data_IF_424324867480
#
_entry.id   IF_424324867480
#
_cell.length_a   1.000
_cell.length_b   1.000
_cell.length_c   1.000
_cell.angle_alpha   90.00
_cell.angle_beta   90.00
_cell.angle_gamma   90.00
#
_symmetry.space_group_name_H-M   'P 1'
#
loop_
_entity.id
_entity.type
_entity.pdbx_description
1 polymer ?
#
# COMPACT_ATOMS: atom_id res chain seq x y z
N UNK A 1 13.83 2.65 -15.35
CA UNK A 1 12.96 1.43 -15.39
C UNK A 1 12.49 1.18 -13.94
N UNK A 2 10.88 1.03 -13.20
CA UNK A 2 10.50 -0.12 -11.99
C UNK A 2 10.12 -1.14 -13.20
N UNK A 3 10.47 -2.33 -12.00
CA UNK A 3 9.76 -3.31 -12.49
C UNK A 3 8.62 -3.11 -12.13
N UNK A 4 7.03 -4.30 -12.71
CA UNK A 4 6.22 -4.72 -12.57
C UNK A 4 6.04 -6.27 -12.91
N UNK A 5 6.37 -7.24 -11.33
CA UNK A 5 6.36 -8.31 -11.55
C UNK A 5 5.32 -9.00 -11.85
N UNK A 6 4.08 -8.79 -11.41
CA UNK A 6 2.82 -9.90 -11.99
C UNK A 6 2.79 -9.07 -12.99
N UNK A 7 2.90 -8.36 -14.09
CA UNK A 7 2.34 -7.62 -14.97
C UNK A 7 3.20 -8.38 -16.42
N UNK A 8 2.31 -9.33 -17.27
CA UNK A 8 3.00 -9.81 -18.01
C UNK A 8 3.09 -8.99 -19.05
N UNK A 9 1.82 -8.54 -19.90
CA UNK A 9 2.34 -7.34 -20.67
C UNK A 9 2.94 -6.02 -20.72
N UNK A 10 3.07 -5.55 -19.19
CA UNK A 10 3.69 -4.31 -18.90
C UNK A 10 4.84 -4.64 -17.90
N UNK A 11 5.79 -5.26 -18.02
CA UNK A 11 6.42 -5.80 -17.19
C UNK A 11 7.45 -4.49 -16.51
N UNK A 12 8.10 -3.38 -17.46
CA UNK A 12 8.64 -2.14 -16.70
C UNK A 12 8.01 -1.23 -17.10
N UNK A 13 7.57 -0.04 -16.05
CA UNK A 13 7.30 0.94 -15.78
C UNK A 13 8.16 2.13 -15.27
N UNK A 14 7.66 3.56 -15.87
CA UNK A 14 8.48 4.21 -15.60
C UNK A 14 8.62 4.91 -13.93
N UNK A 15 9.89 4.82 -13.54
CA UNK A 15 10.42 5.05 -12.32
C UNK A 15 9.94 6.34 -11.63
N UNK A 16 10.35 7.27 -12.30
CA UNK A 16 9.72 8.73 -11.93
C UNK A 16 9.11 9.54 -13.38
N UNK A 17 8.20 10.16 -12.76
CA UNK A 17 7.21 10.83 -13.79
C UNK A 17 7.39 11.96 -13.76
N UNK A 18 7.94 13.15 -14.18
CA UNK A 18 7.14 14.58 -13.58
C UNK A 18 6.48 15.61 -14.87
N UNK A 19 6.46 16.70 -14.85
CA UNK A 19 5.41 17.19 -16.08
C UNK A 19 6.39 17.47 -17.39
N UNK A 20 7.43 17.33 -17.03
CA UNK A 20 8.52 17.47 -18.11
C UNK A 20 8.96 16.44 -18.70
N UNK A 21 9.03 15.16 -18.01
CA UNK A 21 9.32 13.91 -18.64
C UNK A 21 9.44 12.47 -17.72
N UNK A 22 9.77 11.63 -18.25
CA UNK A 22 9.36 10.47 -17.89
C UNK A 22 11.16 9.76 -17.51
N UNK A 23 10.88 9.09 -16.41
CA UNK A 23 12.39 7.97 -16.71
C UNK A 23 11.52 6.82 -18.36
N UNK A 24 12.80 6.60 -18.64
CA UNK A 24 13.04 5.13 -19.69
C UNK A 24 11.75 4.22 -19.46
N UNK A 25 11.03 3.79 -20.91
CA UNK A 25 10.59 2.60 -21.49
C UNK A 25 11.14 1.91 -21.96
N UNK A 26 10.98 0.33 -21.92
CA UNK A 26 11.46 -0.61 -23.00
C UNK A 26 11.00 0.17 -23.95
N UNK A 27 9.68 1.18 -24.66
CA UNK A 27 9.66 1.43 -25.88
C UNK A 27 10.69 2.55 -26.50
N UNK A 28 11.60 3.16 -26.07
CA UNK A 28 12.62 3.91 -26.13
C UNK A 28 13.81 3.35 -26.52
N UNK A 29 14.06 2.08 -26.76
CA UNK A 29 15.39 1.40 -26.90
C UNK A 29 14.99 1.63 -28.36
N UNK A 30 16.43 1.72 -29.29
CA UNK A 30 15.77 1.30 -30.52
C UNK A 30 16.45 0.05 -30.79
N UNK A 31 16.41 -0.50 -32.26
CA UNK A 31 17.04 -1.82 -32.28
C UNK A 31 18.45 -2.47 -32.27
N UNK A 32 18.98 -1.47 -32.86
CA UNK A 32 20.44 -1.20 -32.38
C UNK A 32 21.08 -1.42 -31.27
N UNK A 33 20.12 -0.56 -30.12
CA UNK A 33 20.83 -0.65 -29.00
C UNK A 33 20.31 -2.00 -28.37
N UNK A 34 19.14 -2.74 -28.63
CA UNK A 34 19.07 -3.67 -28.00
C UNK A 34 19.60 -4.73 -28.05
N UNK A 35 20.10 -4.80 -29.41
CA UNK A 35 21.58 -5.76 -29.76
C UNK A 35 22.22 -6.04 -29.23
N UNK A 36 23.01 -4.33 -28.99
CA UNK A 36 24.30 -4.12 -28.19
C UNK A 36 23.73 -4.77 -26.38
N UNK A 37 22.88 -4.55 -26.41
CA UNK A 37 22.41 -4.82 -24.78
C UNK A 37 22.30 -6.33 -24.77
N UNK A 38 21.50 -7.40 -26.13
CA UNK A 38 21.55 -8.66 -26.20
C UNK A 38 23.23 -8.93 -26.04
N UNK A 39 24.14 -8.51 -26.53
CA UNK A 39 25.55 -8.54 -26.42
C UNK A 39 26.26 -8.82 -25.80
N UNK A 40 25.69 -7.65 -24.38
CA UNK A 40 26.36 -7.75 -23.13
C UNK A 40 25.90 -8.40 -22.55
N UNK A 41 24.59 -8.86 -22.36
CA UNK A 41 23.81 -10.37 -21.18
C UNK A 41 24.79 -10.87 -20.71
N UNK A 42 25.37 -11.85 -21.43
CA UNK A 42 26.26 -12.63 -20.79
C UNK A 42 27.81 -12.55 -20.18
N UNK A 43 28.20 -11.22 -20.13
CA UNK A 43 28.98 -10.09 -19.87
C UNK A 43 28.40 -9.90 -18.12
N UNK A 44 27.54 -9.66 -17.99
CA UNK A 44 27.17 -9.22 -16.74
C UNK A 44 27.12 -10.38 -15.57
N UNK A 45 27.93 -10.01 -14.44
CA UNK A 45 27.96 -10.78 -13.51
C UNK A 45 26.67 -10.74 -12.34
N UNK A 46 26.35 -9.38 -12.55
CA UNK A 46 25.68 -9.18 -11.64
C UNK A 46 24.50 -9.41 -12.01
N UNK A 47 23.45 -10.56 -10.82
CA UNK A 47 22.26 -11.21 -11.24
C UNK A 47 21.27 -10.56 -11.22
N UNK A 48 21.16 -9.44 -10.83
CA UNK A 48 19.68 -8.28 -11.26
C UNK A 48 19.60 -7.32 -12.19
N UNK A 49 20.75 -7.24 -12.55
CA UNK A 49 21.37 -6.43 -14.09
C UNK A 49 21.06 -7.39 -14.90
N UNK A 50 21.55 -8.25 -14.98
CA UNK A 50 21.45 -9.50 -16.19
C UNK A 50 20.00 -9.67 -16.31
N UNK A 51 19.10 -9.95 -15.66
CA UNK A 51 18.21 -10.69 -15.27
C UNK A 51 17.51 -9.30 -15.98
N UNK A 52 17.61 -8.15 -15.86
CA UNK A 52 16.36 -6.93 -16.32
C UNK A 52 17.15 -6.89 -17.63
N UNK A 53 18.08 -6.46 -17.88
CA UNK A 53 18.69 -6.58 -19.72
C UNK A 53 18.17 -7.51 -20.38
N UNK A 54 18.12 -9.05 -19.88
CA UNK A 54 17.91 -10.23 -20.62
C UNK A 54 16.26 -9.72 -20.91
N UNK A 55 15.41 -9.72 -19.53
CA UNK A 55 13.98 -9.46 -19.69
C UNK A 55 13.85 -8.42 -20.84
N UNK A 56 14.42 -7.48 -20.43
CA UNK A 56 13.80 -6.26 -21.70
C UNK A 56 14.15 -6.73 -23.06
N UNK A 57 15.69 -7.48 -23.54
CA UNK A 57 15.87 -7.54 -24.58
C UNK A 57 14.75 -8.84 -25.03
N UNK A 58 14.39 -9.71 -24.08
CA UNK A 58 13.15 -10.78 -24.88
C UNK A 58 11.95 -9.69 -24.99
N UNK A 59 11.67 -8.93 -24.41
CA UNK A 59 9.91 -8.66 -24.20
C UNK A 59 10.04 -7.23 -25.44
N UNK A 60 10.80 -7.05 -25.99
CA UNK A 60 10.94 -6.11 -27.62
C UNK A 60 11.81 -7.09 -27.83
N UNK A 61 11.98 -8.04 -28.44
CA UNK A 61 12.55 -8.54 -29.41
C UNK A 61 11.52 -9.19 -30.79
N UNK A 62 11.42 -8.87 -31.79
CA UNK A 62 10.31 -9.44 -32.74
C UNK A 62 11.52 -10.20 -33.94
N UNK A 63 10.94 -11.52 -34.16
CA UNK A 63 10.37 -12.33 -33.36
C UNK A 63 11.23 -12.42 -32.04
N UNK A 64 9.91 -12.85 -31.08
CA UNK A 64 10.46 -13.47 -29.60
C UNK A 64 11.27 -14.77 -29.55
N UNK A 65 12.63 -14.26 -29.06
CA UNK A 65 13.36 -15.75 -29.26
C UNK A 65 13.33 -16.27 -27.83
N UNK A 66 13.10 -17.73 -27.70
CA UNK A 66 13.39 -18.23 -25.87
C UNK A 66 14.97 -17.88 -25.42
N UNK A 67 15.87 -17.94 -25.90
CA UNK A 67 17.29 -17.54 -24.93
C UNK A 67 17.25 -16.35 -23.83
N UNK A 68 16.72 -15.59 -24.64
CA UNK A 68 17.01 -14.26 -23.75
C UNK A 68 15.94 -14.46 -22.70
N UNK A 69 15.01 -15.29 -22.59
CA UNK A 69 13.47 -15.28 -21.95
C UNK A 69 13.94 -16.17 -21.19
N UNK A 70 14.93 -17.18 -20.91
CA UNK A 70 15.78 -18.48 -20.28
C UNK A 70 16.58 -17.95 -19.54
N UNK A 71 17.64 -16.69 -19.95
CA UNK A 71 18.73 -15.77 -19.27
C UNK A 71 17.99 -15.39 -18.30
N UNK A 72 16.82 -14.61 -18.85
CA UNK A 72 16.51 -13.67 -17.80
C UNK A 72 15.82 -14.54 -16.49
N UNK A 73 15.34 -15.58 -16.62
CA UNK A 73 14.55 -16.80 -15.71
C UNK A 73 15.89 -17.26 -14.65
N UNK A 74 16.80 -17.82 -15.77
CA UNK A 74 17.88 -18.31 -14.77
C UNK A 74 18.66 -17.43 -13.69
N UNK A 75 18.82 -15.80 -14.09
CA UNK A 75 19.45 -15.06 -13.25
C UNK A 75 18.70 -14.46 -12.01
N UNK A 76 17.48 -14.25 -12.54
CA UNK A 76 16.37 -14.10 -11.73
C UNK A 76 16.07 -14.92 -10.05
N UNK A 77 16.13 -16.47 -10.42
CA UNK A 77 16.32 -17.64 -9.72
C UNK A 77 17.21 -17.58 -9.26
N UNK A 78 18.40 -16.89 -9.65
CA UNK A 78 20.03 -17.43 -8.98
C UNK A 78 20.62 -16.38 -7.67
N UNK A 79 19.53 -15.84 -7.76
CA UNK A 79 19.31 -14.78 -6.09
C UNK A 79 18.82 -15.16 -5.09
N UNK A 80 19.82 -15.69 -4.15
CA UNK A 80 19.07 -16.69 -2.80
C UNK A 80 17.68 -15.68 -2.29
N UNK A 81 17.09 -16.93 -1.76
CA UNK A 81 15.94 -16.52 -1.04
C UNK A 81 15.88 -16.85 0.54
N UNK A 82 16.17 -15.84 0.71
CA UNK A 82 16.58 -15.22 2.22
C UNK A 82 15.79 -13.71 2.42
N UNK A 83 15.65 -14.09 4.17
CA UNK A 83 14.81 -12.37 4.40
C UNK A 83 15.65 -11.12 4.03
N UNK A 84 16.81 -10.98 4.26
CA UNK A 84 17.74 -9.68 3.56
C UNK A 84 17.02 -9.26 2.13
N UNK A 85 17.38 -10.37 1.27
CA UNK A 85 17.13 -10.39 0.34
C UNK A 85 16.24 -9.95 -0.61
N UNK A 86 15.07 -10.78 0.03
CA UNK A 86 13.93 -11.17 -0.25
C UNK A 86 13.18 -9.18 -0.47
N UNK A 87 13.50 -8.66 0.64
CA UNK A 87 12.63 -7.48 0.80
C UNK A 87 13.93 -6.24 -0.30
N UNK A 88 15.00 -6.52 -0.43
CA UNK A 88 15.73 -5.91 -1.54
C UNK A 88 15.59 -6.83 -2.61
N UNK A 89 14.68 -6.86 -3.07
CA UNK A 89 13.96 -7.25 -4.73
C UNK A 89 13.94 -8.48 -4.97
N UNK A 90 14.77 -9.58 -4.31
CA UNK A 90 14.80 -10.92 -4.78
C UNK A 90 13.11 -11.51 -5.09
N UNK A 91 12.64 -11.50 -3.89
CA UNK A 91 10.86 -11.25 -4.20
C UNK A 91 10.20 -11.02 -5.17
N UNK A 92 10.96 -9.73 -5.65
CA UNK A 92 9.58 -9.26 -7.17
C UNK A 92 10.49 -10.36 -8.28
N UNK A 93 12.24 -9.84 -8.16
CA UNK A 93 12.64 -10.90 -9.31
C UNK A 93 12.10 -12.62 -9.53
N UNK A 94 11.69 -13.41 -8.67
CA UNK A 94 11.02 -14.58 -8.24
C UNK A 94 9.84 -14.33 -9.21
N UNK A 95 9.18 -13.80 -8.51
CA UNK A 95 7.72 -13.41 -9.15
C UNK A 95 7.73 -13.45 -10.66
N UNK A 96 8.63 -12.43 -11.12
CA UNK A 96 8.87 -12.44 -12.64
C UNK A 96 9.47 -13.68 -13.19
N UNK A 97 10.29 -13.96 -12.85
CA UNK A 97 11.03 -15.65 -12.63
C UNK A 97 9.84 -16.41 -13.51
N UNK A 98 8.63 -16.96 -12.27
CA UNK A 98 7.56 -17.59 -12.74
C UNK A 98 7.01 -17.56 -13.50
N UNK A 99 6.14 -15.74 -13.51
CA UNK A 99 5.70 -15.46 -15.01
C UNK A 99 6.18 -15.35 -15.90
N UNK A 100 7.39 -15.45 -16.48
CA UNK A 100 8.42 -15.76 -17.32
C UNK A 100 8.06 -17.32 -17.81
N UNK A 101 8.30 -18.17 -16.83
CA UNK A 101 8.39 -19.43 -17.09
C UNK A 101 7.09 -20.18 -16.71
N UNK A 102 5.63 -19.72 -17.01
CA UNK A 102 4.51 -19.57 -17.05
C UNK A 102 4.24 -19.46 -19.13
N UNK A 103 4.76 -17.85 -18.94
CA UNK A 103 4.83 -17.60 -20.77
C UNK A 103 5.58 -18.70 -21.57
N UNK A 104 6.57 -19.15 -21.35
CA UNK A 104 7.00 -20.31 -21.78
C UNK A 104 6.58 -21.80 -22.26
N UNK A 105 5.23 -21.90 -20.91
CA UNK A 105 4.93 -23.34 -20.95
C UNK A 105 6.31 -24.50 -20.90
N UNK A 106 5.74 -25.08 -21.80
CA UNK A 106 6.22 -26.52 -21.56
C UNK A 106 7.58 -26.79 -21.13
N UNK A 107 8.60 -25.55 -22.20
CA UNK A 107 9.78 -25.12 -22.39
C UNK A 107 10.68 -25.05 -20.98
N UNK A 108 9.65 -24.68 -20.15
CA UNK A 108 10.41 -23.96 -18.83
C UNK A 108 9.72 -25.20 -17.58
N UNK A 109 9.23 -26.07 -17.81
CA UNK A 109 8.40 -27.49 -17.00
C UNK A 109 9.71 -27.67 -16.08
N UNK A 110 10.76 -27.69 -16.10
CA UNK A 110 12.05 -28.10 -15.14
C UNK A 110 12.34 -26.96 -14.17
N UNK A 111 12.70 -25.77 -15.07
CA UNK A 111 12.95 -24.88 -13.93
C UNK A 111 11.58 -23.89 -13.24
N UNK A 112 10.25 -24.52 -13.81
CA UNK A 112 9.54 -24.53 -13.05
C UNK A 112 9.18 -25.29 -11.56
N UNK A 113 9.68 -26.70 -11.67
CA UNK A 113 9.74 -27.33 -10.58
C UNK A 113 10.98 -26.83 -9.59
N UNK A 114 12.05 -26.51 -10.17
CA UNK A 114 13.23 -26.15 -9.35
C UNK A 114 12.85 -25.02 -8.33
N UNK A 115 12.68 -23.86 -9.42
CA UNK A 115 11.68 -22.84 -8.46
C UNK A 115 10.62 -22.80 -7.72
N UNK A 116 9.72 -24.21 -7.73
CA UNK A 116 8.69 -24.76 -6.45
C UNK A 116 9.21 -25.34 -5.60
N UNK A 117 10.35 -26.19 -5.93
CA UNK A 117 11.00 -26.74 -4.36
C UNK A 117 11.71 -26.04 -3.82
N UNK A 118 12.48 -24.82 -4.19
CA UNK A 118 12.95 -23.35 -3.75
C UNK A 118 12.19 -22.80 -2.92
N UNK A 119 11.18 -22.21 -3.38
CA UNK A 119 9.98 -21.89 -2.19
C UNK A 119 9.37 -22.53 -1.17
N UNK A 120 9.43 -23.83 -1.69
CA UNK A 120 9.22 -24.91 -0.84
C UNK A 120 9.50 -24.72 0.34
N UNK A 121 11.52 -25.02 0.11
CA UNK A 121 12.14 -24.63 1.36
C UNK A 121 12.32 -23.60 2.12
N UNK A 122 12.42 -22.48 1.10
CA UNK A 122 12.05 -21.40 1.74
C UNK A 122 11.13 -21.27 2.88
N UNK A 123 10.04 -21.54 2.84
CA UNK A 123 8.90 -21.62 3.61
C UNK A 123 8.88 -22.66 4.66
N UNK A 124 9.67 -23.40 4.63
CA UNK A 124 10.03 -24.41 5.76
C UNK A 124 10.76 -23.68 6.93
N UNK A 125 11.97 -23.41 6.01
CA UNK A 125 12.91 -22.46 7.12
C UNK A 125 12.30 -21.33 7.74
N UNK A 126 11.27 -20.41 7.78
CA UNK A 126 11.03 -19.24 7.14
C UNK A 126 10.01 -19.41 9.01
N UNK A 127 9.74 -20.56 9.80
CA UNK A 127 9.17 -20.39 11.02
C UNK A 127 9.39 -19.47 12.16
N UNK A 128 11.04 -19.32 11.89
CA UNK A 128 11.21 -18.07 13.14
C UNK A 128 10.85 -16.64 12.61
N UNK A 129 10.44 -16.39 11.31
CA UNK A 129 10.35 -15.60 10.32
C UNK A 129 9.14 -15.03 10.27
N UNK A 130 8.06 -14.95 10.63
CA UNK A 130 7.04 -14.94 10.40
C UNK A 130 6.34 -13.81 8.89
N UNK A 131 6.87 -12.96 9.00
CA UNK A 131 6.46 -11.81 7.95
C UNK A 131 6.98 -12.66 6.39
N UNK A 132 8.64 -13.41 6.57
CA UNK A 132 8.82 -13.65 5.20
C UNK A 132 8.63 -14.58 4.79
N UNK A 133 7.91 -15.77 5.71
CA UNK A 133 7.15 -17.02 5.41
C UNK A 133 5.38 -16.51 4.66
N UNK A 134 5.14 -15.64 5.48
CA UNK A 134 3.92 -15.38 4.72
C UNK A 134 4.21 -14.53 3.53
N UNK A 135 5.49 -13.78 3.21
CA UNK A 135 5.92 -13.23 1.78
C UNK A 135 6.19 -14.33 0.92
N UNK A 136 6.21 -15.49 1.38
CA UNK A 136 6.95 -16.48 0.25
C UNK A 136 5.76 -17.77 0.22
N UNK A 137 5.01 -17.49 1.08
CA UNK A 137 3.69 -18.21 0.66
C UNK A 137 2.73 -17.74 -0.45
N UNK A 138 2.10 -16.54 0.01
CA UNK A 138 2.17 -15.43 -0.74
C UNK A 138 2.75 -15.81 -2.52
N UNK A 139 3.13 -15.85 -2.58
CA UNK A 139 4.00 -15.98 -3.80
C UNK A 139 4.04 -17.46 -4.35
N UNK A 140 4.07 -18.83 -3.75
CA UNK A 140 3.50 -19.67 -3.97
C UNK A 140 1.90 -19.76 -3.88
N UNK A 141 1.19 -19.33 -3.23
CA UNK A 141 -0.01 -18.96 -3.86
C UNK A 141 -0.27 -17.99 -4.66
N UNK A 142 0.22 -17.12 -5.40
CA UNK A 142 0.50 -16.17 -6.56
C UNK A 142 0.51 -17.21 -8.04
N UNK A 143 1.48 -17.93 -7.55
CA UNK A 143 2.30 -18.84 -8.82
C UNK A 143 1.34 -19.59 -8.95
N UNK A 144 0.22 -20.14 -7.98
CA UNK A 144 -0.47 -21.35 -8.21
C UNK A 144 0.37 -23.01 -7.66
N UNK A 145 1.07 -22.70 -7.33
CA UNK A 145 2.28 -24.33 -6.94
C UNK A 145 1.49 -24.60 -6.13
N UNK A 146 2.69 -25.49 -5.61
CA UNK A 146 2.47 -26.53 -4.62
C UNK A 146 1.21 -27.26 -4.47
N UNK A 147 0.74 -27.98 -5.38
CA UNK A 147 -0.48 -28.65 -5.34
C UNK A 147 -0.74 -29.61 -4.24
N UNK A 148 0.18 -30.26 -4.11
CA UNK A 148 -0.02 -32.10 -3.16
C UNK A 148 0.07 -31.06 -1.50
N UNK A 149 1.11 -29.66 -1.35
CA UNK A 149 1.39 -29.66 -0.03
C UNK A 149 0.59 -28.32 0.24
N UNK A 150 -0.41 -27.95 -0.50
CA UNK A 150 -1.22 -26.74 -0.41
C UNK A 150 -1.87 -27.05 1.44
N UNK A 151 -2.32 -28.48 1.68
CA UNK A 151 -3.02 -28.36 2.99
C UNK A 151 -1.82 -28.26 4.20
N UNK A 152 -0.88 -28.84 4.02
CA UNK A 152 0.07 -28.50 4.58
C UNK A 152 0.68 -26.81 4.87
N UNK A 153 0.21 -25.95 3.77
CA UNK A 153 0.78 -24.22 3.95
C UNK A 153 -0.28 -24.09 4.51
N UNK A 154 -1.55 -24.38 4.16
CA UNK A 154 -2.67 -23.86 4.69
C UNK A 154 -2.72 -24.03 6.31
N UNK A 155 -2.54 -25.05 6.83
CA UNK A 155 -2.39 -25.59 8.21
C UNK A 155 -1.17 -24.57 8.70
N UNK A 156 0.15 -24.76 8.45
CA UNK A 156 0.91 -24.20 9.16
C UNK A 156 1.10 -22.69 8.89
N UNK A 157 0.04 -22.52 8.37
CA UNK A 157 0.05 -20.60 8.03
C UNK A 157 -1.93 -20.07 9.45
N UNK A 158 -2.66 -21.10 9.46
CA UNK A 158 -3.18 -21.60 10.53
C UNK A 158 -2.70 -21.45 12.10
N UNK A 159 -1.54 -22.21 12.45
CA UNK A 159 -1.19 -22.29 13.48
C UNK A 159 0.16 -20.96 13.79
N UNK A 160 0.36 -20.50 12.73
CA UNK A 160 1.30 -19.27 12.92
C UNK A 160 0.40 -18.04 13.05
N UNK A 161 -0.86 -17.98 12.34
CA UNK A 161 -1.93 -16.62 12.73
C UNK A 161 -2.40 -16.52 13.79
N UNK A 162 -3.09 -18.09 14.72
CA UNK A 162 -3.17 -18.20 16.12
C UNK A 162 -1.69 -18.27 16.77
N UNK A 163 -0.92 -18.39 16.79
CA UNK A 163 0.56 -18.48 17.37
C UNK A 163 0.46 -16.35 17.93
N UNK A 164 0.88 -15.53 16.46
CA UNK A 164 1.14 -14.01 16.31
C UNK A 164 0.35 -13.77 17.01
N UNK A 165 -1.59 -13.88 16.45
CA UNK A 165 -2.21 -13.26 17.54
C UNK A 165 -2.60 -13.26 19.17
N UNK A 166 -2.00 -14.69 19.62
CA UNK A 166 -1.34 -14.37 20.87
C UNK A 166 -0.75 -13.77 21.68
N UNK A 167 0.55 -13.35 21.15
CA UNK A 167 1.45 -12.49 21.28
C UNK A 167 1.37 -10.84 21.18
N UNK A 168 -0.08 -10.41 20.48
CA UNK A 168 -0.57 -9.31 20.20
C UNK A 168 -0.49 -8.51 18.77
N UNK A 169 0.25 -8.94 17.78
CA UNK A 169 0.20 -8.65 16.45
C UNK A 169 -1.42 -9.37 15.78
N UNK A 170 -1.95 -8.58 15.57
CA UNK A 170 -3.42 -8.72 15.02
C UNK A 170 -3.22 -8.57 13.36
N UNK A 171 -2.72 -7.66 13.22
CA UNK A 171 -2.14 -7.22 11.70
C UNK A 171 -1.82 -8.46 10.99
N UNK A 172 -0.58 -8.89 11.45
CA UNK A 172 0.07 -10.05 10.84
C UNK A 172 -0.79 -11.73 10.79
N UNK A 173 -1.35 -11.60 12.14
CA UNK A 173 -2.52 -13.31 12.17
C UNK A 173 -3.60 -12.97 11.41
N UNK A 174 -3.88 -11.77 11.04
CA UNK A 174 -4.95 -11.35 9.73
C UNK A 174 -4.51 -11.62 8.49
N UNK A 175 -3.82 -10.94 7.98
CA UNK A 175 -3.15 -11.65 6.70
C UNK A 175 -2.71 -13.22 6.58
N UNK A 176 -2.26 -13.72 7.57
CA UNK A 176 -1.78 -15.11 7.66
C UNK A 176 -3.39 -16.07 7.61
N UNK A 177 -4.34 -15.62 8.08
CA UNK A 177 -5.68 -16.25 7.98
C UNK A 177 -5.88 -16.16 6.45
N UNK A 178 -5.86 -14.64 6.40
CA UNK A 178 -6.72 -14.20 4.63
C UNK A 178 -6.21 -15.26 3.67
N UNK A 179 -4.53 -15.52 3.81
CA UNK A 179 -3.99 -16.17 2.68
C UNK A 179 -4.24 -17.67 2.99
N UNK A 180 -4.45 -18.60 4.62
CA UNK A 180 -4.78 -19.46 4.71
C UNK A 180 -5.87 -19.87 4.15
N UNK A 181 -7.38 -18.67 4.24
CA UNK A 181 -8.73 -19.37 3.38
C UNK A 181 -8.47 -18.81 2.12
N UNK A 182 -7.59 -17.97 1.35
CA UNK A 182 -7.26 -18.14 0.30
C UNK A 182 -6.97 -19.90 -0.55
N UNK A 183 -6.20 -20.66 0.73
CA UNK A 183 -5.45 -21.96 0.06
C UNK A 183 -7.00 -22.85 0.26
N UNK A 184 -7.21 -23.11 1.44
CA UNK A 184 -8.90 -23.35 2.12
C UNK A 184 -10.14 -23.52 0.63
N UNK A 185 -10.38 -22.20 0.42
CA UNK A 185 -11.08 -21.67 -1.22
C UNK A 185 -10.59 -22.82 -2.42
N UNK A 186 -9.14 -22.66 -2.47
CA UNK A 186 -8.89 -23.29 -3.47
C UNK A 186 -9.14 -25.22 -3.48
N UNK A 187 -8.80 -25.29 -2.04
CA UNK A 187 -8.94 -26.62 -1.97
C UNK A 187 -10.21 -27.43 -1.63
N UNK A 188 -11.02 -26.33 -2.13
CA UNK A 188 -12.95 -26.78 -2.13
C UNK A 188 -13.39 -26.70 -0.28
N UNK A 189 -12.27 -26.34 0.68
CA UNK A 189 -12.87 -26.55 1.61
C UNK A 189 -13.14 -25.90 2.19
N UNK A 190 -14.80 -25.22 2.07
CA UNK A 190 -15.50 -24.25 2.67
C UNK A 190 -15.59 -24.04 3.96
N UNK A 191 -15.59 -25.03 4.72
CA UNK A 191 -15.64 -25.31 6.20
C UNK A 191 -14.78 -24.65 6.77
N UNK A 192 -13.57 -24.86 6.66
CA UNK A 192 -12.22 -24.06 6.94
C UNK A 192 -11.99 -22.79 6.47
N UNK A 193 -12.46 -22.32 5.49
CA UNK A 193 -12.55 -20.79 4.68
C UNK A 193 -13.27 -20.23 5.53
N UNK A 194 -14.18 -20.82 6.08
CA UNK A 194 -15.08 -19.76 6.98
C UNK A 194 -14.65 -20.59 8.23
N UNK A 195 -14.03 -20.62 8.85
CA UNK A 195 -13.47 -20.67 10.03
C UNK A 195 -12.49 -19.67 9.68
N UNK A 196 -11.42 -19.54 8.96
CA UNK A 196 -10.48 -18.45 8.53
C UNK A 196 -11.49 -17.34 8.63
N UNK A 197 -12.49 -17.02 7.92
CA UNK A 197 -13.35 -16.10 8.15
C UNK A 197 -13.66 -15.13 9.11
N UNK A 198 -13.99 -15.91 10.23
CA UNK A 198 -14.41 -16.24 11.14
C UNK A 198 -13.15 -15.73 12.32
N UNK A 199 -11.76 -16.03 12.65
CA UNK A 199 -10.73 -15.94 12.95
C UNK A 199 -10.34 -14.34 12.85
N UNK A 200 -10.59 -13.62 11.08
CA UNK A 200 -10.24 -12.43 10.67
C UNK A 200 -10.84 -11.69 11.83
N UNK A 201 -12.44 -11.96 11.51
CA UNK A 201 -13.00 -11.10 12.33
C UNK A 201 -13.04 -11.15 14.16
N UNK A 202 -12.46 -12.20 14.83
CA UNK A 202 -12.02 -12.70 16.44
C UNK A 202 -10.80 -11.65 16.16
N UNK A 203 -10.13 -11.47 15.39
CA UNK A 203 -8.41 -10.61 15.76
C UNK A 203 -9.10 -9.52 15.97
N UNK A 204 -10.16 -8.51 14.64
CA UNK A 204 -10.35 -7.63 14.88
C UNK A 204 -11.21 -7.09 16.58
N UNK A 205 -11.75 -8.09 16.60
CA UNK A 205 -12.78 -7.94 18.05
C UNK A 205 -11.25 -7.83 19.19
N UNK A 206 -9.90 -8.73 19.26
CA UNK A 206 -9.38 -8.58 19.98
C UNK A 206 -8.39 -6.97 20.06
N UNK A 207 -8.50 -6.38 18.65
CA UNK A 207 -7.25 -5.72 18.99
C UNK A 207 -8.53 -4.76 19.14
N UNK A 208 -9.45 -4.69 19.08
CA UNK A 208 -10.82 -3.44 19.34
C UNK A 208 -10.55 -3.44 21.59
N UNK A 209 -10.70 -4.69 21.79
CA UNK A 209 -10.35 -4.75 23.46
C UNK A 209 -9.02 -4.32 23.50
N UNK A 210 -8.20 -4.55 23.10
CA UNK A 210 -6.82 -4.25 23.26
C UNK A 210 -6.36 -2.59 23.37
N UNK A 211 -7.16 -1.68 22.20
CA UNK A 211 -7.51 -0.24 22.38
C UNK A 211 -8.22 0.19 23.39
N UNK A 212 -8.66 -0.72 23.94
CA UNK A 212 -9.45 -0.01 25.29
C UNK A 212 -9.18 -0.49 26.43
N UNK A 213 -8.42 -1.72 26.28
CA UNK A 213 -7.75 -1.93 27.99
C UNK A 213 -6.70 -1.68 27.79
N UNK A 214 -5.72 -0.46 27.04
CA UNK A 214 -4.65 -0.17 26.81
C UNK A 214 -4.07 0.75 27.88
N UNK A 215 -2.82 1.35 28.38
CA UNK A 215 -2.31 2.54 28.53
C UNK A 215 -3.25 3.45 27.96
N UNK A 216 -3.11 3.64 26.77
CA UNK A 216 -3.89 5.05 26.27
C UNK A 216 -5.21 4.51 25.82
N UNK A 217 -6.48 4.64 26.23
CA UNK A 217 -7.53 4.25 26.00
C UNK A 217 -8.03 4.82 24.70
N UNK A 218 -8.73 4.06 23.71
CA UNK A 218 -8.88 4.54 22.26
C UNK A 218 -10.06 3.60 21.91
N UNK A 219 -11.65 4.83 22.41
CA UNK A 219 -12.48 4.22 22.19
C UNK A 219 -13.30 4.44 21.00
N UNK A 220 -12.94 5.74 20.17
CA UNK A 220 -12.97 6.07 18.61
C UNK A 220 -11.88 4.82 17.56
N UNK A 221 -10.96 4.10 17.97
CA UNK A 221 -10.24 3.44 17.36
C UNK A 221 -10.87 2.05 17.54
N UNK A 222 -11.54 1.54 18.67
CA UNK A 222 -11.63 0.63 18.94
C UNK A 222 -13.39 0.53 18.25
N UNK A 223 -13.82 1.68 18.50
CA UNK A 223 -15.20 1.57 17.26
C UNK A 223 -14.91 1.05 15.92
N UNK A 224 -13.84 1.80 15.47
CA UNK A 224 -13.36 1.74 14.03
C UNK A 224 -12.92 -0.16 14.11
N UNK A 225 -12.64 -0.92 14.80
CA UNK A 225 -12.20 -2.56 14.72
C UNK A 225 -13.39 -3.21 15.22
N UNK A 226 -13.95 -2.37 16.22
CA UNK A 226 -15.42 -3.59 15.58
C UNK A 226 -16.00 -3.39 14.60
N UNK A 227 -16.52 -2.37 14.19
CA UNK A 227 -16.76 -2.37 12.61
C UNK A 227 -16.18 -3.23 11.28
N UNK A 228 -15.17 -3.08 11.84
CA UNK A 228 -14.52 -4.02 11.06
C UNK A 228 -14.51 -5.70 10.97
N UNK A 229 -14.60 -6.12 12.34
CA UNK A 229 -15.11 -7.01 12.91
C UNK A 229 -16.59 -7.44 11.93
N UNK A 230 -17.46 -6.59 12.36
CA UNK A 230 -18.72 -6.57 12.07
C UNK A 230 -19.23 -6.93 10.37
N UNK A 231 -18.26 -6.44 9.73
CA UNK A 231 -18.30 -6.31 8.09
C UNK A 231 -17.75 -7.88 8.17
N UNK A 232 -16.39 -7.98 8.83
CA UNK A 232 -15.88 -9.68 8.31
C UNK A 232 -17.09 -10.16 8.86
N UNK A 233 -17.41 -10.86 9.78
CA UNK A 233 -18.39 -11.38 10.05
C UNK A 233 -19.56 -11.63 9.03
N UNK A 234 -19.90 -10.54 8.66
CA UNK A 234 -21.05 -10.68 7.58
C UNK A 234 -20.36 -11.41 6.14
N UNK A 235 -19.38 -11.37 5.70
CA UNK A 235 -18.57 -12.21 4.95
C UNK A 235 -18.61 -13.97 4.84
N UNK A 236 -18.99 -14.13 6.06
CA UNK A 236 -19.42 -15.29 6.40
C UNK A 236 -20.00 -16.35 5.95
N UNK A 237 -20.06 -17.31 5.08
CA UNK A 237 -21.41 -17.89 4.25
C UNK A 237 -22.49 -18.45 5.31
N UNK A 238 -23.25 -18.23 5.19
CA UNK A 238 -24.85 -18.42 5.79
C UNK A 238 -25.06 -19.87 6.00
N UNK A 239 -24.67 -20.63 5.56
CA UNK A 239 -24.72 -21.97 6.10
C UNK A 239 -23.99 -22.64 7.18
N UNK A 240 -22.66 -21.86 7.40
CA UNK A 240 -21.59 -22.18 8.41
C UNK A 240 -21.60 -21.28 9.60
N UNK A 241 -22.55 -19.77 9.63
CA UNK A 241 -22.86 -19.20 10.89
C UNK A 241 -23.57 -19.78 12.20
N UNK A 242 -24.21 -20.90 11.57
CA UNK A 242 -24.81 -21.40 12.90
C UNK A 242 -23.97 -22.34 13.34
N UNK A 243 -22.69 -22.75 13.16
CA UNK A 243 -22.42 -24.06 13.66
C UNK A 243 -21.00 -22.96 14.09
N UNK A 244 -20.80 -21.76 13.49
CA UNK A 244 -19.64 -20.77 14.14
C UNK A 244 -20.50 -19.55 15.30
N UNK A 245 -21.74 -20.04 15.33
CA UNK A 245 -22.31 -19.06 16.40
C UNK A 245 -21.88 -17.88 16.04
N UNK A 246 -22.16 -17.43 14.61
CA UNK A 246 -21.81 -15.61 13.88
C UNK A 246 -22.79 -14.68 14.29
N UNK A 247 -24.30 -15.19 14.67
CA UNK A 247 -25.53 -14.64 14.42
C UNK A 247 -25.53 -14.10 16.48
N UNK A 248 -25.15 -14.65 17.05
CA UNK A 248 -25.15 -14.45 18.81
C UNK A 248 -23.54 -13.84 18.64
N UNK A 249 -22.41 -14.08 17.79
CA UNK A 249 -21.38 -13.15 17.97
C UNK A 249 -21.35 -11.38 17.63
N UNK A 250 -22.22 -11.88 16.42
CA UNK A 250 -22.95 -9.80 16.04
C UNK A 250 -23.10 -9.25 16.86
N UNK A 251 -24.31 -10.33 17.59
CA UNK A 251 -24.94 -9.47 18.42
C UNK A 251 -24.27 -8.81 19.73
N UNK A 252 -23.28 -9.46 19.93
CA UNK A 252 -22.42 -9.23 21.08
C UNK A 252 -21.21 -7.86 20.35
N UNK A 253 -20.87 -7.79 19.10
CA UNK A 253 -20.11 -7.23 18.97
C UNK A 253 -20.68 -5.77 18.29
N UNK A 254 -22.17 -5.66 18.16
CA UNK A 254 -22.67 -4.49 17.87
C UNK A 254 -23.12 -4.04 19.47
N UNK A 255 -23.09 -4.59 20.38
CA UNK A 255 -23.21 -4.07 21.59
C UNK A 255 -21.82 -3.39 22.04
N UNK A 256 -20.89 -3.94 21.59
CA UNK A 256 -19.62 -3.73 22.35
C UNK A 256 -19.11 -2.23 21.36
N UNK A 257 -19.54 -2.61 19.97
CA UNK A 257 -19.52 -1.04 19.45
C UNK A 257 -20.42 0.10 19.84
N UNK A 258 -21.52 0.18 20.17
CA UNK A 258 -22.21 0.73 20.27
C UNK A 258 -21.61 1.61 21.89
N UNK A 259 -21.18 0.75 22.72
CA UNK A 259 -20.32 1.25 23.87
C UNK A 259 -19.34 2.03 23.72
N UNK A 260 -18.53 1.25 23.05
CA UNK A 260 -17.19 2.01 22.89
C UNK A 260 -17.81 3.35 21.79
N UNK A 261 -18.77 3.74 20.95
CA UNK A 261 -19.28 4.75 20.24
C UNK A 261 -19.87 5.93 21.49
N UNK A 262 -20.57 5.58 22.46
CA UNK A 262 -20.79 6.42 23.33
C UNK A 262 -19.72 6.52 24.54
N UNK A 263 -18.48 6.07 24.67
CA UNK A 263 -17.41 6.57 25.38
C UNK A 263 -16.36 7.28 24.50
N UNK A 264 -16.30 6.91 23.07
CA UNK A 264 -15.31 7.60 22.30
C UNK A 264 -16.06 9.05 22.24
N UNK A 265 -17.49 9.42 22.64
CA UNK A 265 -17.88 10.99 22.57
C UNK A 265 -17.75 11.57 23.59
N UNK A 266 -17.30 10.84 24.75
CA UNK A 266 -17.21 11.36 26.04
C UNK A 266 -14.91 11.60 26.16
N UNK A 267 -14.33 10.69 25.29
CA UNK A 267 -13.03 11.10 25.28
C UNK A 267 -12.88 12.44 24.23
N UNK A 268 -13.89 12.64 23.61
CA UNK A 268 -13.75 14.19 22.49
C UNK A 268 -13.29 15.34 23.45
N UNK A 269 -12.12 15.76 23.20
CA UNK A 269 -11.82 16.94 23.75
C UNK A 269 -12.29 18.50 23.02
N UNK A 270 -12.30 19.26 23.24
CA UNK A 270 -12.73 20.33 22.58
C UNK A 270 -11.53 21.20 22.43
N UNK A 271 -10.96 21.16 21.03
CA UNK A 271 -9.75 21.85 20.73
C UNK A 271 -10.23 23.62 20.07
N UNK A 272 -9.96 24.58 21.18
CA UNK A 272 -10.63 25.61 20.50
C UNK A 272 -9.28 26.04 20.24
N UNK A 273 -9.03 27.07 18.95
CA UNK A 273 -7.74 27.74 18.59
C UNK A 273 -8.42 28.88 19.57
N UNK A 274 -7.34 29.87 19.32
CA UNK A 274 -7.49 31.12 20.14
C UNK A 274 -8.16 32.17 18.42
N UNK A 275 -9.06 32.79 19.08
CA UNK A 275 -10.18 33.99 18.58
C UNK A 275 -9.35 34.58 17.61
N UNK A 276 -9.30 34.86 16.12
CA UNK A 276 -8.57 35.87 15.75
C UNK A 276 -9.56 36.68 15.65
N UNK A 277 -8.43 37.63 16.58
CA UNK A 277 -8.61 38.60 16.62
C UNK A 277 -9.30 39.62 15.20
N UNK A 278 -10.44 39.67 14.86
CA UNK A 278 -10.92 40.72 13.80
C UNK A 278 -11.41 42.14 13.81
N UNK A 279 -11.20 42.56 15.55
CA UNK A 279 -11.13 44.13 15.56
C UNK A 279 -10.55 45.29 15.18
N UNK A 280 -9.75 44.57 14.40
CA UNK A 280 -9.12 45.93 13.07
C UNK A 280 -9.75 46.23 12.21
N UNK A 281 -10.38 44.61 11.23
CA UNK A 281 -10.96 44.39 10.19
C UNK A 281 -12.71 44.73 10.17
N UNK A 282 -13.30 44.95 11.31
CA UNK A 282 -14.43 45.64 11.64
C UNK A 282 -14.35 46.86 11.82
N UNK A 283 -13.06 47.32 12.16
CA UNK A 283 -13.51 48.52 12.97
C UNK A 283 -13.37 49.60 11.16
N UNK A 284 -12.29 48.73 10.05
CA UNK A 284 -11.23 49.25 8.87
C UNK A 284 -13.04 48.61 8.13
N UNK A 285 -13.65 48.35 8.15
CA UNK A 285 -14.98 47.93 7.32
C UNK A 285 -16.28 48.84 8.19
N UNK A 286 -16.54 49.39 9.11
CA UNK A 286 -17.13 50.17 9.51
C UNK A 286 -17.09 51.60 9.20
N UNK A 287 -15.60 52.27 9.06
CA UNK A 287 -15.58 53.51 8.84
C UNK A 287 -15.03 53.25 7.17
N UNK A 288 -14.92 52.38 6.30
CA UNK A 288 -14.93 52.34 5.26
C UNK A 288 -16.74 52.90 4.26
N UNK A 289 -17.33 52.41 4.87
CA UNK A 289 -18.84 52.26 4.54
C UNK A 289 -19.89 53.89 5.09
N UNK A 290 -19.05 53.76 6.27
CA UNK A 290 -20.41 54.63 7.27
C UNK A 290 -19.87 56.04 6.27
N UNK A 291 -21.10 57.09 6.78
CA UNK A 291 -21.25 58.14 5.76
C UNK A 291 -21.97 58.06 4.45
N UNK A 292 -21.81 57.16 4.02
CA UNK A 292 -22.10 57.24 2.36
C UNK A 292 -22.90 56.66 1.49
N UNK A 293 -23.69 56.87 0.37
CA UNK A 293 -24.85 56.22 -0.27
C UNK A 293 -24.68 54.64 -0.08
N UNK A 294 -26.28 54.49 -0.13
CA UNK A 294 -26.09 52.60 -0.34
C UNK A 294 -25.07 51.97 -1.50
N UNK A 295 -25.03 52.69 -2.84
CA UNK A 295 -24.64 51.85 -3.95
C UNK A 295 -22.90 52.53 -3.42
N UNK A 296 -22.91 53.38 -2.79
CA UNK A 296 -20.92 54.03 -2.73
C UNK A 296 -20.46 53.23 -1.43
N UNK A 297 -21.56 52.78 -0.97
CA UNK A 297 -21.35 51.84 0.66
C UNK A 297 -20.95 50.44 -0.18
N UNK A 298 -22.00 49.93 -0.58
CA UNK A 298 -21.49 48.70 -0.75
C UNK A 298 -20.19 48.76 -2.27
N UNK A 299 -20.06 49.11 -2.77
CA UNK A 299 -18.72 49.44 -3.59
C UNK A 299 -17.53 49.48 -2.60
N UNK A 300 -17.31 50.29 -1.52
CA UNK A 300 -16.38 50.36 -0.90
C UNK A 300 -16.15 48.83 -0.09
N UNK A 301 -17.60 48.32 0.36
CA UNK A 301 -17.73 47.47 1.06
C UNK A 301 -16.76 46.41 0.15
N UNK A 302 -17.35 45.74 -0.78
CA UNK A 302 -17.02 44.98 -1.90
C UNK A 302 -15.30 44.96 -2.18
N UNK A 303 -14.93 46.60 -1.59
CA UNK A 303 -13.73 46.61 -2.06
C UNK A 303 -12.83 46.32 -1.22
N UNK A 304 -13.00 46.52 0.30
CA UNK A 304 -12.78 46.35 1.31
C UNK A 304 -11.12 44.97 1.06
N UNK A 305 -11.64 43.79 0.86
CA UNK A 305 -10.73 42.67 0.68
C UNK A 305 -9.38 42.82 -0.55
N UNK A 306 -8.53 43.02 -0.74
CA UNK A 306 -7.93 43.14 -1.55
C UNK A 306 -6.74 42.02 -1.94
N UNK A 307 -6.96 41.21 -1.44
CA UNK A 307 -6.37 39.82 -0.99
C UNK A 307 -5.63 39.54 0.06
N UNK A 308 -4.22 38.84 0.65
CA UNK A 308 -3.55 38.87 1.22
C UNK A 308 -2.58 39.79 0.84
N UNK A 309 -1.98 40.97 1.97
CA UNK A 309 -0.43 40.98 1.53
C UNK A 309 0.39 40.35 1.80
N UNK A 310 1.03 40.23 0.63
CA UNK A 310 2.29 39.41 0.65
C UNK A 310 3.34 39.28 1.70
N UNK A 311 3.92 40.50 1.16
CA UNK A 311 4.66 40.89 2.23
C UNK A 311 4.57 40.49 3.68
N UNK A 312 3.51 41.00 4.34
CA UNK A 312 3.22 40.63 5.59
C UNK A 312 3.15 38.82 5.87
N UNK A 313 2.72 38.72 5.04
CA UNK A 313 1.95 36.44 4.86
C UNK A 313 3.30 36.49 5.01
N UNK A 314 4.49 36.83 4.14
CA UNK A 314 5.89 36.04 4.01
C UNK A 314 6.37 36.15 5.52
N UNK A 315 6.63 37.30 6.00
CA UNK A 315 7.47 38.28 7.24
C UNK A 315 6.76 36.57 8.47
N UNK A 316 5.73 36.56 8.07
CA UNK A 316 4.56 35.86 9.69
C UNK A 316 4.81 34.00 9.14
N UNK A 317 5.34 33.75 7.75
CA UNK A 317 5.66 32.37 7.43
C UNK A 317 7.13 32.48 7.70
N UNK A 318 7.88 33.39 7.28
CA UNK A 318 9.45 32.78 7.93
C UNK A 318 9.81 32.96 9.21
N UNK A 319 9.10 34.05 10.02
CA UNK A 319 8.66 33.93 11.44
C UNK A 319 8.69 32.19 12.36
N UNK A 320 7.20 32.25 11.19
CA UNK A 320 6.53 30.26 11.74
C UNK A 320 7.82 28.97 11.52
N UNK A 321 8.46 29.69 10.12
CA UNK A 321 9.13 28.60 10.08
C UNK A 321 10.51 28.26 10.91
N UNK A 322 10.88 29.65 11.18
CA UNK A 322 12.11 29.91 12.27
C UNK A 322 11.39 29.34 13.79
N UNK A 323 10.15 29.27 14.06
CA UNK A 323 9.49 29.11 15.44
C UNK A 323 9.09 27.43 15.66
N UNK A 324 8.77 27.37 14.37
CA UNK A 324 7.93 25.43 14.27
C UNK A 324 9.16 25.08 13.32
N UNK A 325 10.15 25.02 13.28
CA UNK A 325 11.13 24.23 12.37
C UNK A 325 10.97 22.63 11.85
N UNK A 326 9.72 22.03 12.56
CA UNK A 326 9.40 20.33 12.33
C UNK A 326 7.78 20.49 11.30
N UNK A 327 7.44 21.48 11.58
CA UNK A 327 5.81 21.79 11.42
C UNK A 327 5.52 21.85 9.72
N UNK A 328 6.71 22.20 8.90
CA UNK A 328 6.99 22.46 7.49
C UNK A 328 7.22 21.25 6.35
N UNK A 329 7.05 20.49 7.14
CA UNK A 329 7.68 19.07 6.32
C UNK A 329 6.64 18.14 5.93
N UNK A 330 5.29 18.54 6.76
CA UNK A 330 4.13 17.88 6.86
C UNK A 330 2.93 18.42 5.98
N UNK A 331 3.03 19.69 5.92
CA UNK A 331 2.40 20.45 5.12
C UNK A 331 2.50 21.20 3.63
N UNK A 332 3.20 20.09 3.05
CA UNK A 332 3.76 21.18 1.51
C UNK A 332 2.96 20.74 0.68
N UNK A 333 1.64 20.83 0.72
CA UNK A 333 0.74 20.59 -0.84
C UNK A 333 0.18 22.13 -1.14
N UNK A 334 0.54 22.65 0.06
CA UNK A 334 -0.49 23.80 0.03
C UNK A 334 0.53 25.12 -0.29
N UNK A 335 1.39 25.07 -0.23
CA UNK A 335 2.32 26.25 -0.38
C UNK A 335 3.22 26.29 -1.87
N UNK A 336 3.24 25.27 -2.40
CA UNK A 336 3.36 25.64 -3.90
C UNK A 336 2.28 26.41 -5.01
N UNK A 337 0.99 25.90 -4.95
CA UNK A 337 -0.01 26.66 -5.96
C UNK A 337 -0.12 28.18 -5.44
N UNK A 338 0.75 28.93 -4.76
CA UNK A 338 1.11 30.46 -4.95
C UNK A 338 2.33 30.67 -5.47
N UNK A 339 3.63 29.85 -5.89
CA UNK A 339 4.20 30.41 -6.65
C UNK A 339 4.06 30.41 -8.27
N UNK A 340 3.00 30.05 -8.79
CA UNK A 340 2.61 29.70 -10.02
C UNK A 340 1.78 30.63 -10.28
N UNK A 341 1.14 31.59 -9.60
CA UNK A 341 0.25 32.48 -9.95
C UNK A 341 1.23 33.65 -10.52
N UNK A 342 2.51 34.23 -9.81
CA UNK A 342 3.21 34.81 -10.09
C UNK A 342 3.99 34.62 -11.72
N UNK A 343 3.68 33.37 -12.28
CA UNK A 343 4.09 33.33 -13.88
C UNK A 343 3.24 33.65 -14.61
N UNK A 344 1.96 33.76 -14.33
CA UNK A 344 0.61 34.03 -14.85
C UNK A 344 0.75 35.58 -15.71
N UNK A 345 1.00 36.49 -14.53
CA UNK A 345 1.15 38.06 -14.55
C UNK A 345 1.56 38.65 -15.29
N UNK A 346 2.84 37.71 -15.84
CA UNK A 346 3.70 38.32 -16.92
C UNK A 346 3.49 38.21 -18.21
N UNK A 347 2.59 37.13 -18.26
CA UNK A 347 1.77 37.45 -19.78
C UNK A 347 0.52 38.34 -20.15
N UNK A 348 0.39 39.19 -19.32
CA UNK A 348 -0.59 39.75 -19.75
C UNK A 348 -0.04 41.26 -19.88
N UNK A 349 0.89 41.73 -20.00
CA UNK A 349 2.01 43.10 -20.37
C UNK A 349 2.66 42.50 -21.73
N UNK A 350 2.23 42.46 -22.77
CA UNK A 350 2.45 42.61 -23.93
C UNK A 350 0.97 42.70 -25.19
#
# INVERSE_FOLDING_TARGET
>A
MMLVPASPIAPFQARCQTPTGRSALPGDFSAEELEVLGEFVEQVDEPWLRARLADLVWFQERPRKGAMLFTAVDAYRSVLLTKELWFAGAGDGWRRALGLARMAGDSARSRAKEMEAALLSAFDIGDEEPHWKLRVAELIFDAGLADVRRPAIANSLVEMGTRIGLSGDGFLARDAFALARGFFKRLRDDTRSADMGAAIAESWVADANARISGSMPSNIAAASFFENAIQTFRTVPRRERARLNIDARLHQVQAQLGEAGAQAITEMTAISTPSIDIAELIDHSRTSVSGKEPREALKAFAGLYLGPNVAKLRTDAEASARRFSLSFVCSVPQALAVMDASSLARQAET
#
